data_IF_394118304208
#
_entry.id   IF_394118304208
#
_cell.length_a   1.000
_cell.length_b   1.000
_cell.length_c   1.000
_cell.angle_alpha   90.00
_cell.angle_beta   90.00
_cell.angle_gamma   90.00
#
_symmetry.space_group_name_H-M   'P 1'
#
loop_
_entity.id
_entity.type
_entity.pdbx_description
1 polymer ?
#
# COMPACT_ATOMS: atom_id res chain seq x y z
N UNK A 1 16.24 -16.22 13.00
CA UNK A 1 15.66 -15.80 14.44
C UNK A 1 16.22 -14.42 13.45
N UNK A 2 14.93 -13.61 12.85
CA UNK A 2 14.71 -12.33 12.16
C UNK A 2 14.45 -11.39 13.50
N UNK A 3 15.86 -10.09 13.78
CA UNK A 3 16.21 -9.23 14.45
C UNK A 3 14.21 -8.78 14.97
N UNK A 4 14.64 -8.18 16.51
CA UNK A 4 13.65 -7.69 16.65
C UNK A 4 13.12 -6.16 15.50
N UNK A 5 12.61 -6.40 14.63
CA UNK A 5 11.50 -4.90 14.16
C UNK A 5 11.38 -4.09 14.87
N UNK A 6 12.88 -3.22 14.31
CA UNK A 6 12.89 -1.88 15.30
C UNK A 6 11.55 -0.67 15.58
N UNK A 7 11.64 -0.15 16.27
CA UNK A 7 10.14 0.77 16.68
C UNK A 7 10.16 1.62 15.57
N UNK A 8 11.06 1.98 14.82
CA UNK A 8 10.94 2.59 13.50
C UNK A 8 9.91 1.44 12.15
N UNK A 9 10.39 0.80 11.86
CA UNK A 9 10.36 -0.32 10.99
C UNK A 9 8.64 -0.79 11.39
N UNK A 10 8.61 -1.39 12.64
CA UNK A 10 6.56 -1.05 13.01
C UNK A 10 6.06 -0.03 12.88
N UNK A 11 6.45 1.03 12.95
CA UNK A 11 5.36 2.59 12.63
C UNK A 11 5.44 2.52 11.25
N UNK A 12 6.57 2.09 10.18
CA UNK A 12 6.32 2.40 8.99
C UNK A 12 5.37 1.47 8.80
N UNK A 13 5.85 -0.29 8.84
CA UNK A 13 4.60 -1.28 8.67
C UNK A 13 3.16 -0.63 9.22
N UNK A 14 2.65 -0.29 9.97
CA UNK A 14 1.80 0.61 10.77
C UNK A 14 1.16 1.37 9.72
N UNK A 15 1.93 2.32 8.93
CA UNK A 15 1.61 3.34 8.16
C UNK A 15 1.27 3.14 7.03
N UNK A 16 1.78 1.71 6.10
CA UNK A 16 1.91 1.09 4.90
C UNK A 16 0.45 0.64 5.02
N UNK A 17 -0.02 -0.34 6.22
CA UNK A 17 -1.30 -0.96 6.44
C UNK A 17 -2.44 -0.14 5.95
N UNK A 18 -2.40 0.85 7.28
CA UNK A 18 -3.17 1.99 7.19
C UNK A 18 -3.73 2.82 5.76
N UNK A 19 -2.50 2.85 4.99
CA UNK A 19 -2.59 3.36 3.58
C UNK A 19 -3.41 2.37 2.56
N UNK A 20 -3.17 0.65 2.94
CA UNK A 20 -4.13 0.12 2.32
C UNK A 20 -5.14 -0.15 2.42
N UNK A 21 -5.73 0.02 3.85
CA UNK A 21 -7.08 0.20 4.11
C UNK A 21 -8.22 1.56 3.71
N UNK A 22 -7.00 2.24 3.13
CA UNK A 22 -7.65 3.63 2.60
C UNK A 22 -8.22 3.93 1.23
N UNK A 23 -7.46 3.03 0.87
CA UNK A 23 -7.49 2.99 -0.55
C UNK A 23 -8.99 2.28 -1.16
N UNK A 24 -9.28 2.74 -2.28
CA UNK A 24 -10.41 2.21 -3.00
C UNK A 24 -10.19 0.81 -3.61
N UNK A 25 -11.62 0.11 -3.50
CA UNK A 25 -11.74 -1.43 -3.54
C UNK A 25 -10.73 -1.67 -4.92
N UNK A 26 -10.68 -1.20 -6.41
CA UNK A 26 -10.21 -1.78 -7.17
C UNK A 26 -8.37 -1.48 -7.20
N UNK A 27 -8.70 0.04 -6.59
CA UNK A 27 -6.40 0.26 -6.48
C UNK A 27 -6.06 -0.45 -5.29
N UNK A 28 -6.97 -0.78 -4.34
CA UNK A 28 -6.41 -2.21 -3.18
C UNK A 28 -5.64 -3.15 -3.53
N UNK A 29 -6.94 -3.93 -4.71
CA UNK A 29 -6.75 -5.34 -5.39
C UNK A 29 -5.31 -5.09 -6.39
N UNK A 30 -5.69 -4.24 -7.26
CA UNK A 30 -4.19 -3.82 -8.54
C UNK A 30 -2.92 -3.42 -7.45
N UNK A 31 -2.77 -2.74 -6.51
CA UNK A 31 -1.62 -2.78 -5.21
C UNK A 31 -1.16 -3.97 -4.90
N UNK A 32 -1.75 -4.69 -4.28
CA UNK A 32 -2.05 -6.14 -3.40
C UNK A 32 -1.36 -6.94 -4.66
N UNK A 33 -1.89 -7.45 -5.97
CA UNK A 33 -1.27 -8.36 -6.74
C UNK A 33 0.23 -7.77 -7.40
N UNK A 34 0.55 -6.76 -7.30
CA UNK A 34 1.66 -6.08 -7.78
C UNK A 34 2.92 -6.19 -6.66
N UNK A 35 2.48 -6.15 -5.53
CA UNK A 35 3.73 -5.97 -4.18
C UNK A 35 4.00 -6.77 -3.54
N UNK A 36 1.97 -8.06 -3.01
CA UNK A 36 2.43 -9.06 -2.57
C UNK A 36 2.08 -9.86 -3.11
N UNK A 37 1.80 -10.19 -4.35
CA UNK A 37 1.48 -11.36 -4.87
C UNK A 37 2.29 -11.62 -6.53
N UNK A 38 3.59 -9.88 -6.75
CA UNK A 38 4.48 -9.78 -7.80
C UNK A 38 3.66 -10.56 -9.36
N UNK A 39 2.44 -10.16 -9.49
CA UNK A 39 1.89 -10.16 -10.48
C UNK A 39 2.29 -9.07 -11.53
N UNK A 40 2.19 -9.07 -13.00
CA UNK A 40 2.54 -7.91 -13.87
C UNK A 40 1.23 -7.99 -14.08
N UNK A 41 1.24 -6.59 -15.12
CA UNK A 41 0.34 -5.76 -15.26
C UNK A 41 -0.59 -6.82 -16.18
N UNK A 42 -0.47 -7.44 -17.39
CA UNK A 42 -0.59 -7.98 -18.10
C UNK A 42 -1.99 -9.23 -17.27
N UNK A 43 -0.92 -9.35 -16.00
CA UNK A 43 -2.06 -11.07 -15.83
C UNK A 43 -2.38 -10.42 -14.88
N UNK A 44 -3.05 -8.94 -14.55
CA UNK A 44 -3.89 -8.40 -13.26
C UNK A 44 -4.56 -8.00 -14.11
N UNK A 45 -4.66 -7.27 -15.67
CA UNK A 45 -5.59 -7.00 -16.31
C UNK A 45 -6.74 -8.04 -16.98
N UNK A 46 -5.87 -9.15 -16.88
CA UNK A 46 -6.39 -10.77 -17.19
C UNK A 46 -7.49 -10.81 -16.20
N UNK A 47 -6.36 -10.93 -14.69
CA UNK A 47 -7.46 -11.22 -13.68
C UNK A 47 -8.83 -10.44 -13.06
N UNK A 48 -8.52 -9.49 -13.00
CA UNK A 48 -9.68 -8.84 -13.08
C UNK A 48 -10.65 -8.09 -14.39
N UNK A 49 -10.45 -8.60 -15.30
CA UNK A 49 -11.05 -8.05 -16.82
C UNK A 49 -11.31 -6.86 -17.13
N UNK A 50 -10.08 -6.17 -17.00
CA UNK A 50 -9.65 -4.89 -17.64
C UNK A 50 -8.62 -4.54 -18.29
N UNK A 51 -8.08 -2.99 -18.55
CA UNK A 51 -7.08 -2.82 -19.63
C UNK A 51 -6.21 -2.62 -18.59
N UNK A 52 -5.01 -2.91 -19.64
CA UNK A 52 -3.03 -2.56 -18.56
C UNK A 52 -3.10 -1.12 -18.22
N UNK A 53 -3.96 -0.47 -19.46
CA UNK A 53 -3.98 1.24 -18.83
C UNK A 53 -5.47 1.78 -17.43
N UNK A 54 -6.02 0.69 -17.30
CA UNK A 54 -6.55 0.31 -16.46
C UNK A 54 -6.33 0.61 -14.97
N UNK A 55 -5.46 -0.65 -15.33
CA UNK A 55 -4.08 -0.97 -13.93
C UNK A 55 -3.16 -0.08 -13.80
N UNK A 56 -2.58 0.26 -14.71
CA UNK A 56 -1.60 1.70 -14.65
C UNK A 56 -2.65 2.64 -13.55
N UNK A 57 -3.95 3.07 -14.13
CA UNK A 57 -4.53 4.13 -13.43
C UNK A 57 -4.90 3.90 -11.82
N UNK A 58 -5.22 2.32 -11.56
CA UNK A 58 -5.38 2.13 -9.90
C UNK A 58 -4.55 1.96 -9.37
N UNK A 59 -3.33 1.48 -9.95
CA UNK A 59 -1.95 1.22 -9.58
C UNK A 59 -1.30 3.13 -8.99
N UNK A 60 -1.44 4.44 -9.86
CA UNK A 60 -1.36 5.60 -9.29
C UNK A 60 -1.93 6.05 -8.63
N UNK A 61 -2.82 5.05 -8.17
CA UNK A 61 -4.21 5.79 -7.68
C UNK A 61 -3.86 5.41 -6.11
N UNK A 62 -3.19 4.32 -5.87
CA UNK A 62 -2.80 3.56 -4.66
C UNK A 62 -1.67 4.06 -4.51
N UNK A 63 -0.51 4.61 -5.18
CA UNK A 63 0.72 5.02 -4.98
C UNK A 63 0.03 6.12 -4.30
N UNK A 64 -0.50 7.27 -4.56
CA UNK A 64 -0.96 8.26 -4.24
C UNK A 64 -1.19 8.49 -2.77
N UNK A 65 -2.39 7.55 -2.58
CA UNK A 65 -2.42 7.08 -1.00
C UNK A 65 -1.52 7.15 -0.28
N UNK A 66 -0.50 6.24 -0.89
CA UNK A 66 0.56 5.30 0.14
C UNK A 66 1.30 6.69 0.00
N UNK A 67 1.66 7.63 -0.55
CA UNK A 67 2.79 8.75 -0.27
C UNK A 67 2.01 9.57 0.87
N UNK A 68 1.14 9.98 0.80
CA UNK A 68 -0.16 10.35 1.35
C UNK A 68 0.25 9.98 2.62
N UNK A 69 0.10 9.07 3.30
CA UNK A 69 -0.04 8.14 4.22
C UNK A 69 1.21 8.16 5.16
N UNK A 70 2.33 7.67 4.31
CA UNK A 70 3.89 8.29 4.61
C UNK A 70 4.81 9.34 4.75
N UNK A 71 3.68 10.66 4.40
CA UNK A 71 4.25 11.90 4.78
C UNK A 71 2.94 12.53 5.83
N UNK A 72 2.59 11.73 5.85
CA UNK A 72 1.12 12.38 7.48
C UNK A 72 2.82 12.27 8.59
N UNK A 73 2.74 13.61 9.21
CA UNK A 73 3.30 13.92 10.51
C UNK A 73 2.49 13.26 11.43
N UNK A 74 3.37 12.70 12.27
CA UNK A 74 3.32 11.91 13.15
C UNK A 74 2.31 12.96 14.60
N UNK A 75 1.27 12.60 14.57
CA UNK A 75 0.13 13.39 15.72
C UNK A 75 0.89 13.13 17.19
N UNK A 76 1.29 14.66 17.53
CA UNK A 76 2.34 14.28 19.26
C UNK A 76 1.92 13.55 20.46
N UNK A 77 1.03 12.62 20.15
CA UNK A 77 0.49 12.22 21.17
C UNK A 77 1.47 10.14 21.12
N UNK A 78 1.79 10.62 19.75
CA UNK A 78 2.26 8.87 19.62
C UNK A 78 3.84 8.62 20.00
N UNK A 79 4.06 9.66 20.67
CA UNK A 79 5.25 9.57 21.24
C UNK A 79 5.01 8.32 22.79
N UNK A 80 3.97 8.00 23.03
CA UNK A 80 2.99 7.13 23.53
C UNK A 80 2.42 5.73 23.55
N UNK A 81 2.27 5.95 22.12
CA UNK A 81 2.18 4.76 21.77
C UNK A 81 2.93 3.53 21.07
N UNK A 82 2.88 2.21 21.65
CA UNK A 82 3.62 1.63 21.40
C UNK A 82 4.96 1.40 22.29
#
# INVERSE_FOLDING_TARGET
>A
MSAPTSREDRLRLWRAERAVDRMEEMDRKVFLAIRVEELSYSEIAQRFGITVADVEWHFVGSLRVLMTAMDEKDPWWWRFRL
#
